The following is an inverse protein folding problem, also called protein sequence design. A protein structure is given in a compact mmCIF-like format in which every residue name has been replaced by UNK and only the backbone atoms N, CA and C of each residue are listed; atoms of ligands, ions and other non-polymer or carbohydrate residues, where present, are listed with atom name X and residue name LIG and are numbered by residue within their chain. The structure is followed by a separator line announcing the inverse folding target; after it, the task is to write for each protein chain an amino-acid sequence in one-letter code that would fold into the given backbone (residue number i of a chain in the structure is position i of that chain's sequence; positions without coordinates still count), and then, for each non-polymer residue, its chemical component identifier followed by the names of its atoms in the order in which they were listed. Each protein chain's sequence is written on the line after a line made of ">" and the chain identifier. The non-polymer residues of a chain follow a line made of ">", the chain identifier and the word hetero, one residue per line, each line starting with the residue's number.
data_IF_143506754713
#
_entry.id   IF_143506754713
#
_cell.length_a   1.000
_cell.length_b   1.000
_cell.length_c   1.000
_cell.angle_alpha   90.00
_cell.angle_beta   90.00
_cell.angle_gamma   90.00
#
_symmetry.space_group_name_H-M   'P 1'
#
loop_
_entity.id
_entity.type
_entity.pdbx_description
1 polymer ?
#
# COMPACT_ATOMS: atom_id res chain seq x y z
N UNK A 1 -15.51 -2.29 18.73
CA UNK A 1 -14.78 -2.13 17.59
C UNK A 1 -13.96 -3.28 17.36
N UNK A 2 -13.57 -3.72 16.44
CA UNK A 2 -12.77 -5.05 15.78
C UNK A 2 -11.79 -4.39 15.52
N UNK A 3 -10.54 -5.03 15.75
CA UNK A 3 -8.88 -4.15 15.48
C UNK A 3 -8.55 -4.35 13.52
N UNK A 4 -9.40 -4.95 13.27
CA UNK A 4 -9.31 -5.22 11.90
C UNK A 4 -10.15 -4.23 10.90
N UNK A 5 -11.31 -3.49 11.70
CA UNK A 5 -12.46 -2.98 11.15
C UNK A 5 -12.87 -2.06 11.67
N UNK A 6 -13.23 -0.56 11.17
CA UNK A 6 -14.02 0.59 11.75
C UNK A 6 -13.01 1.34 12.53
N UNK A 7 -11.62 1.33 12.19
CA UNK A 7 -11.06 3.15 12.32
C UNK A 7 -11.35 3.66 10.86
N UNK A 8 -11.46 5.06 11.12
CA UNK A 8 -11.34 6.19 10.41
C UNK A 8 -10.18 6.98 10.67
N UNK A 9 -10.04 7.91 9.42
CA UNK A 9 -8.62 8.42 10.09
C UNK A 9 -8.27 9.51 8.32
N UNK A 10 -7.83 10.25 8.40
CA UNK A 10 -7.54 11.31 7.61
C UNK A 10 -6.18 11.23 6.71
N UNK A 11 -6.16 11.39 5.37
CA UNK A 11 -4.77 11.28 4.68
C UNK A 11 -3.84 11.89 5.13
N UNK A 12 -4.05 13.22 6.39
CA UNK A 12 -3.16 13.75 6.77
C UNK A 12 -2.10 12.81 7.81
N UNK A 13 -3.49 12.38 8.79
CA UNK A 13 -3.00 11.30 10.24
C UNK A 13 -2.31 10.02 9.40
N UNK A 14 -2.64 9.32 8.40
CA UNK A 14 -2.36 8.10 7.86
C UNK A 14 -0.57 8.89 7.21
N UNK A 15 -0.52 10.00 6.59
CA UNK A 15 0.48 10.33 6.42
C UNK A 15 2.10 10.26 7.81
N UNK A 16 1.20 11.07 8.62
CA UNK A 16 2.45 10.63 10.00
C UNK A 16 2.66 9.43 10.39
N UNK A 17 1.47 8.35 10.42
CA UNK A 17 1.80 7.16 10.51
C UNK A 17 2.69 5.98 9.45
N UNK A 18 2.63 6.69 7.83
CA UNK A 18 3.23 6.07 7.12
C UNK A 18 4.76 6.98 7.41
N UNK A 19 4.88 7.93 7.45
CA UNK A 19 6.50 8.46 8.10
C UNK A 19 7.35 8.05 8.78
N UNK A 20 6.35 7.73 9.88
CA UNK A 20 7.02 6.82 11.26
C UNK A 20 7.24 5.52 10.71
N UNK A 21 6.59 4.77 9.48
CA UNK A 21 7.01 3.34 9.15
C UNK A 21 8.74 3.72 8.64
N UNK A 22 8.07 4.35 7.71
CA UNK A 22 9.31 5.20 6.85
C UNK A 22 10.88 5.20 7.67
N UNK A 23 10.40 5.83 8.77
CA UNK A 23 11.69 5.91 9.59
C UNK A 23 12.15 5.03 10.61
N UNK A 24 11.33 3.71 10.23
CA UNK A 24 11.89 2.64 10.86
C UNK A 24 11.54 2.97 12.50
N UNK A 25 10.06 3.45 12.64
CA UNK A 25 9.65 3.01 14.12
C UNK A 25 9.71 4.68 14.80
N UNK A 26 10.48 5.82 14.26
CA UNK A 26 10.81 7.25 14.73
C UNK A 26 9.58 8.48 13.98
N UNK A 27 8.66 8.96 14.93
CA UNK A 27 7.99 9.99 14.19
C UNK A 27 8.81 11.01 15.15
N UNK A 28 9.22 12.75 14.44
CA UNK A 28 10.03 13.70 15.63
C UNK A 28 10.89 12.88 16.16
N UNK A 29 10.11 13.37 17.52
CA UNK A 29 11.81 13.11 18.78
C UNK A 29 11.34 11.78 19.44
N UNK A 30 10.13 11.08 18.87
CA UNK A 30 9.25 9.61 19.77
C UNK A 30 9.55 8.29 18.62
N UNK A 31 10.04 7.64 19.62
CA UNK A 31 10.02 6.25 18.75
C UNK A 31 8.71 5.58 19.49
N UNK A 32 8.52 4.73 18.50
CA UNK A 32 6.76 4.17 18.67
C UNK A 32 7.37 2.82 18.65
N UNK A 33 8.26 2.20 17.32
CA UNK A 33 8.65 1.22 17.43
C UNK A 33 10.16 1.02 17.28
N UNK A 34 10.79 -0.14 17.72
CA UNK A 34 12.02 -0.72 17.15
C UNK A 34 12.01 -0.45 15.98
N UNK A 35 13.12 -0.10 14.88
CA UNK A 35 13.52 -0.36 13.65
C UNK A 35 13.26 -2.32 13.06
N UNK A 36 13.86 -2.88 14.00
CA UNK A 36 13.92 -3.98 14.16
C UNK A 36 12.18 -4.95 14.16
N UNK A 37 12.00 -4.48 14.80
CA UNK A 37 9.76 -4.49 15.10
C UNK A 37 9.09 -4.54 13.71
N UNK A 38 9.24 -3.15 13.20
CA UNK A 38 8.95 -2.74 11.68
C UNK A 38 9.26 -3.60 10.35
N UNK A 39 10.85 -3.99 10.51
CA UNK A 39 11.37 -4.89 9.58
C UNK A 39 10.81 -6.38 9.64
N UNK A 40 10.35 -6.65 11.35
CA UNK A 40 9.71 -7.65 11.03
C UNK A 40 8.34 -7.88 10.50
N UNK A 41 7.45 -6.74 10.92
CA UNK A 41 6.07 -6.64 10.34
C UNK A 41 5.89 -6.45 8.88
N UNK A 42 6.92 -5.62 8.18
CA UNK A 42 7.12 -5.81 6.97
C UNK A 42 7.73 -6.38 5.80
N UNK A 43 7.95 -7.64 6.78
CA UNK A 43 8.91 -8.35 5.89
C UNK A 43 8.05 -9.74 5.58
N UNK A 44 7.96 -10.24 4.04
CA UNK A 44 7.23 -11.87 3.63
C UNK A 44 7.28 -12.55 4.89
N UNK A 45 6.37 -12.87 5.67
CA UNK A 45 6.21 -13.82 6.81
C UNK A 45 6.83 -15.28 6.44
N UNK A 46 6.24 -15.77 5.27
CA UNK A 46 6.26 -17.11 4.66
C UNK A 46 5.75 -18.19 5.77
N UNK A 47 4.72 -18.25 6.17
CA UNK A 47 4.35 -18.79 7.43
C UNK A 47 2.95 -19.76 6.11
N UNK A 48 2.53 -19.56 4.82
CA UNK A 48 2.24 -20.33 4.19
C UNK A 48 3.14 -20.45 2.60
N UNK A 49 2.82 -21.31 1.96
CA UNK A 49 4.16 -21.13 0.85
C UNK A 49 3.27 -20.37 -0.08
N UNK A 50 4.15 -20.17 -0.68
CA UNK A 50 3.79 -18.80 -2.13
C UNK A 50 3.07 -17.82 -1.65
N UNK A 51 2.55 -16.90 -0.32
CA UNK A 51 1.98 -16.06 0.10
C UNK A 51 3.22 -15.21 -0.11
N UNK A 52 2.55 -13.71 -0.43
CA UNK A 52 3.51 -12.56 -0.37
C UNK A 52 3.15 -12.26 0.73
N UNK A 53 2.18 -12.80 1.63
CA UNK A 53 1.79 -11.62 2.73
C UNK A 53 2.84 -11.71 3.87
N UNK A 54 2.94 -10.17 4.36
CA UNK A 54 3.83 -10.17 5.70
C UNK A 54 2.95 -10.10 7.01
N UNK A 55 3.13 -9.56 8.57
CA UNK A 55 2.58 -9.39 9.43
C UNK A 55 1.71 -8.14 9.14
N UNK A 56 0.09 -8.53 8.51
CA UNK A 56 -0.66 -7.57 8.86
C UNK A 56 -0.56 -6.62 7.07
N UNK A 57 0.27 -6.88 6.28
CA UNK A 57 0.91 -6.07 5.35
C UNK A 57 0.77 -7.30 4.14
N UNK A 58 0.15 -6.26 3.17
CA UNK A 58 0.68 -7.17 1.02
C UNK A 58 1.85 -6.33 0.86
N UNK A 59 2.86 -7.29 0.13
CA UNK A 59 4.05 -7.42 -0.27
C UNK A 59 3.80 -7.46 -2.15
N UNK A 60 4.61 -6.56 -2.64
CA UNK A 60 4.71 -6.54 -4.21
C UNK A 60 4.57 -7.80 -4.47
N UNK A 61 3.65 -8.55 -5.22
CA UNK A 61 3.80 -9.74 -6.12
C UNK A 61 2.08 -9.62 -7.56
N UNK A 62 2.56 -10.33 -8.59
CA UNK A 62 1.84 -10.34 -9.12
C UNK A 62 0.79 -8.63 -9.40
N UNK A 63 -0.55 -8.89 -9.60
CA UNK A 63 -1.14 -7.78 -9.70
C UNK A 63 -1.44 -6.70 -8.75
N UNK A 64 -0.60 -6.58 -7.90
CA UNK A 64 -0.73 -5.73 -7.02
C UNK A 64 -0.95 -4.14 -6.98
N UNK A 65 -1.96 -3.80 -5.73
CA UNK A 65 -3.04 -2.76 -5.90
C UNK A 65 -2.18 -1.79 -5.86
N UNK A 66 -0.94 -1.31 -5.51
CA UNK A 66 -0.20 0.06 -5.62
C UNK A 66 0.60 0.51 -6.31
N UNK A 67 0.56 -0.43 -7.82
CA UNK A 67 1.39 0.04 -8.81
C UNK A 67 1.97 -1.09 -9.33
N UNK A 68 2.80 -0.69 -10.50
CA UNK A 68 3.55 -2.14 -11.42
C UNK A 68 5.32 -1.02 -10.89
N UNK A 69 5.24 -0.13 -10.52
CA UNK A 69 7.12 1.04 -9.91
C UNK A 69 6.87 0.72 -8.38
N UNK A 70 6.30 -0.37 -7.68
CA UNK A 70 6.50 -0.78 -6.44
C UNK A 70 7.83 -1.17 -6.19
N UNK A 71 9.14 -0.68 -5.54
CA UNK A 71 10.30 -1.60 -5.40
C UNK A 71 9.54 -2.95 -4.06
N UNK A 72 10.54 -3.59 -4.52
CA UNK A 72 10.48 -5.43 -3.39
C UNK A 72 10.18 -5.53 -2.65
N UNK A 73 11.14 -4.51 -1.79
CA UNK A 73 10.74 -4.02 -0.17
C UNK A 73 9.24 -3.42 0.18
N UNK A 74 8.35 -2.89 -1.12
CA UNK A 74 7.22 -2.23 -0.26
C UNK A 74 6.46 -2.89 0.30
N UNK A 75 5.48 -2.56 0.91
CA UNK A 75 4.27 -2.69 1.77
C UNK A 75 3.00 -2.28 2.00
N UNK A 76 1.81 -2.60 1.80
CA UNK A 76 0.74 -1.95 1.92
C UNK A 76 -0.64 -2.94 2.10
N UNK A 77 -1.48 -1.98 2.41
CA UNK A 77 -3.09 -2.60 2.39
C UNK A 77 -4.23 -2.17 1.97
N UNK A 78 -5.33 -2.52 1.41
CA UNK A 78 -6.10 -1.93 1.04
C UNK A 78 -7.26 -2.22 1.57
N UNK A 79 -8.41 -1.38 2.27
CA UNK A 79 -9.70 -1.18 2.51
C UNK A 79 -11.41 -1.62 1.86
N UNK A 80 -12.26 -1.79 2.39
CA UNK A 80 -13.23 -2.18 1.99
C UNK A 80 -13.72 -1.42 1.20
N UNK A 81 -13.97 0.15 1.40
CA UNK A 81 -14.05 1.26 0.92
C UNK A 81 -13.80 1.51 -0.40
N UNK A 82 -12.44 1.38 -0.60
CA UNK A 82 -11.85 1.25 -2.28
C UNK A 82 -10.32 1.71 -1.17
N UNK A 83 -10.38 2.24 -0.19
CA UNK A 83 -8.85 2.61 0.53
C UNK A 83 -7.60 2.15 -0.02
N UNK A 84 -6.80 2.37 0.14
CA UNK A 84 -5.17 2.19 -0.08
C UNK A 84 -4.26 2.71 0.61
N UNK A 85 -3.38 1.96 0.99
CA UNK A 85 -1.96 2.71 1.45
C UNK A 85 -0.63 1.96 1.21
N UNK A 86 0.21 2.18 0.41
CA UNK A 86 1.57 1.80 0.08
C UNK A 86 2.71 2.24 0.71
N UNK A 87 3.75 1.60 1.00
CA UNK A 87 5.17 2.57 1.38
C UNK A 87 5.82 1.98 0.63
N UNK A 88 6.99 2.84 0.00
CA UNK A 88 8.16 2.33 -0.41
C UNK A 88 9.43 3.21 0.36
N UNK A 89 10.23 1.66 1.07
CA UNK A 89 11.04 2.44 2.17
C UNK A 89 12.69 2.83 0.56
N UNK A 90 12.50 2.10 -0.18
CA UNK A 90 13.54 2.03 -1.36
C UNK A 90 13.13 3.74 -2.29
N UNK A 91 12.31 3.94 -2.13
CA UNK A 91 11.73 5.09 -2.83
C UNK A 91 11.57 6.42 -1.77
N UNK A 92 11.89 6.04 -0.52
CA UNK A 92 11.72 6.73 0.40
C UNK A 92 9.88 7.47 0.44
N UNK A 93 8.96 6.91 -0.07
CA UNK A 93 7.73 7.35 0.00
C UNK A 93 6.77 6.61 0.03
N UNK A 94 5.16 6.92 0.30
CA UNK A 94 4.15 6.32 0.65
C UNK A 94 2.94 6.67 -0.59
N UNK A 95 2.45 6.28 -0.53
CA UNK A 95 0.48 6.53 -1.22
C UNK A 95 -0.25 6.05 -0.25
N UNK A 96 -1.23 7.02 -0.52
CA UNK A 96 -2.35 7.25 0.38
C UNK A 96 -3.43 7.47 -0.95
N UNK A 97 -4.33 6.22 -0.81
CA UNK A 97 -6.28 7.00 -1.59
C UNK A 97 -6.97 6.50 -0.56
N UNK A 98 -7.36 7.44 -0.40
CA UNK A 98 -8.74 7.47 0.17
C UNK A 98 -9.80 7.50 -0.42
N UNK A 99 -10.90 6.66 -1.01
CA UNK A 99 -12.07 6.71 -1.62
C UNK A 99 -13.60 5.86 -1.31
N UNK A 100 -14.41 6.48 -1.25
CA UNK A 100 -15.95 5.53 -1.29
C UNK A 100 -16.47 4.68 -2.45
N UNK A 101 -15.56 4.11 -2.77
CA UNK A 101 -15.90 3.17 -4.88
C UNK A 101 -16.85 2.46 -4.14
N UNK A 102 -17.37 2.35 -3.08
CA UNK A 102 -18.45 1.07 -2.53
C UNK A 102 -20.19 2.35 -2.68
N UNK A 103 -19.68 3.53 -2.91
CA UNK A 103 -20.84 4.56 -2.37
C UNK A 103 -21.64 4.95 -4.64
N UNK A 104 -22.35 5.06 -4.77
CA UNK A 104 -23.78 4.30 -3.68
C UNK A 104 -23.75 3.03 -3.84
N UNK A 105 -23.42 2.11 -4.43
CA UNK A 105 -23.43 0.88 -4.45
C UNK A 105 -22.32 0.24 -4.59
N UNK A 106 -21.60 -0.89 -4.35
CA UNK A 106 -20.46 -1.91 -4.01
C UNK A 106 -20.43 -2.06 -5.67
N UNK A 107 -21.16 -2.18 -6.40
CA UNK A 107 -21.21 -2.50 -7.81
C UNK A 107 -19.84 -1.45 -8.52
N UNK A 108 -20.44 -0.11 -8.20
CA UNK A 108 -18.89 0.75 -8.53
C UNK A 108 -17.64 0.14 -8.15
N UNK A 109 -17.14 -0.45 -7.13
CA UNK A 109 -15.75 -1.09 -7.11
C UNK A 109 -15.70 -1.87 -7.94
N UNK A 110 -16.30 -3.16 -8.61
CA UNK A 110 -15.77 -3.78 -9.49
C UNK A 110 -16.39 -3.77 -10.87
N UNK A 111 -15.62 -3.64 -12.02
CA UNK A 111 -14.20 -4.07 -12.31
C UNK A 111 -13.08 -3.06 -12.42
N UNK A 112 -13.78 -2.08 -12.72
CA UNK A 112 -12.86 -0.57 -13.21
C UNK A 112 -11.70 -0.37 -11.83
N UNK A 113 -12.85 0.21 -10.53
CA UNK A 113 -12.01 0.42 -9.48
C UNK A 113 -10.25 -0.06 -9.25
N UNK A 114 -10.41 -1.01 -9.74
CA UNK A 114 -9.05 -2.06 -9.26
C UNK A 114 -8.14 -1.35 -10.15
N UNK A 115 -8.04 -1.13 -11.31
CA UNK A 115 -7.53 -1.04 -12.59
C UNK A 115 -6.71 0.69 -12.30
N UNK A 116 -7.98 1.33 -11.86
CA UNK A 116 -7.93 2.77 -11.63
C UNK A 116 -6.55 2.99 -10.35
N UNK A 117 -7.16 2.36 -9.40
CA UNK A 117 -6.21 2.56 -7.94
C UNK A 117 -4.83 2.17 -8.88
N UNK A 118 -4.65 0.80 -9.59
CA UNK A 118 -3.17 0.62 -9.91
C UNK A 118 -2.73 1.72 -10.57
N UNK A 119 -3.23 2.27 -11.49
CA UNK A 119 -3.01 3.25 -12.38
C UNK A 119 -2.51 4.98 -11.74
N UNK A 120 -3.27 5.11 -10.50
CA UNK A 120 -3.09 6.35 -9.89
C UNK A 120 -2.16 6.08 -8.73
N UNK A 121 -1.62 4.88 -8.35
CA UNK A 121 -0.94 4.55 -7.54
C UNK A 121 1.02 4.49 -8.32
N UNK A 122 0.92 4.54 -9.69
CA UNK A 122 1.63 4.23 -11.08
C UNK A 122 2.03 5.73 -11.20
N UNK A 123 0.85 6.74 -11.38
CA UNK A 123 1.00 7.95 -11.78
C UNK A 123 1.95 8.91 -10.73
N UNK A 124 1.78 8.76 -10.01
CA UNK A 124 2.64 8.99 -8.46
C UNK A 124 4.07 8.35 -8.43
N UNK A 125 4.37 7.50 -9.00
CA UNK A 125 6.06 7.32 -8.96
C UNK A 125 6.23 7.91 -10.16
N UNK A 126 5.65 8.04 -11.59
CA UNK A 126 6.08 8.67 -12.48
C UNK A 126 6.11 10.41 -12.62
N UNK A 127 5.06 11.01 -12.03
CA UNK A 127 5.13 12.20 -11.19
C UNK A 127 6.41 12.78 -10.50
N UNK A 128 7.63 11.84 -10.21
CA UNK A 128 8.70 11.85 -9.80
C UNK A 128 9.68 11.18 -10.48
N UNK A 129 9.42 10.73 -11.84
CA UNK A 129 10.35 10.17 -12.39
C UNK A 129 10.57 8.80 -12.35
N UNK A 130 10.27 8.33 -11.66
CA UNK A 130 10.19 6.99 -11.32
C UNK A 130 9.04 5.78 -12.55
N UNK A 131 10.13 5.31 -13.06
CA UNK A 131 8.79 4.48 -14.23
C UNK A 131 9.42 3.52 -14.55
N UNK A 132 10.41 2.58 -13.84
CA UNK A 132 11.41 1.69 -14.17
C UNK A 132 10.11 0.42 -13.79
N UNK A 133 9.33 -0.09 -14.73
CA UNK A 133 8.45 -1.47 -14.10
C UNK A 133 9.05 -2.21 -13.46
N UNK A 134 8.78 -2.53 -12.53
CA UNK A 134 8.91 -3.90 -11.33
C UNK A 134 8.40 -5.37 -12.57
N UNK A 135 9.62 -6.02 -12.80
CA UNK A 135 9.65 -7.35 -13.30
C UNK A 135 8.94 -8.73 -12.74
N UNK A 136 8.36 -8.15 -11.38
CA UNK A 136 7.23 -8.91 -10.84
C UNK A 136 6.03 -8.77 -10.62
N UNK A 137 5.98 -7.69 -11.25
CA UNK A 137 4.82 -6.77 -11.12
C UNK A 137 4.15 -6.88 -12.48
N UNK A 138 2.62 -6.76 -12.74
CA UNK A 138 1.55 -6.51 -13.65
C UNK A 138 0.85 -5.49 -13.95
N UNK A 139 0.32 -5.21 -15.07
CA UNK A 139 -0.97 -4.70 -15.34
C UNK A 139 -2.16 -4.94 -14.51
N UNK A 140 -3.49 -4.56 -14.23
CA UNK A 140 -4.67 -5.21 -14.57
C UNK A 140 -5.03 -4.64 -15.97
N UNK A 141 -5.23 -5.12 -16.80
CA UNK A 141 -5.75 -4.76 -18.16
C UNK A 141 -7.23 -5.55 -18.37
N UNK A 142 -8.06 -4.33 -17.53
CA UNK A 142 -9.46 -4.59 -18.25
C UNK A 142 -10.46 -2.97 -18.48
N UNK A 143 -9.31 -2.37 -19.14
CA UNK A 143 -9.36 -0.87 -20.13
C UNK A 143 -8.29 -0.66 -21.27
N UNK A 144 -8.53 -1.14 -22.29
CA UNK A 144 -7.62 -0.44 -23.32
C UNK A 144 -8.86 0.13 -24.00
#
# INVERSE_FOLDING_TARGET
>A
VAGHAGLFSTASDLSIFSQMMLNGGNYGWKRIFNPETVGSFTKRANVVEGSSRALGWDTPDGKASGGVYLSDVSYGHTGFTGTSLWIDPENQMFVILLTNAVHPNRTNKNPNYFDWRQKIHAAVYESIGLSEKNVNLNWRERWK
#
